data_IF_240424755854
#
_entry.id   IF_240424755854
#
_cell.length_a   1.000
_cell.length_b   1.000
_cell.length_c   1.000
_cell.angle_alpha   90.00
_cell.angle_beta   90.00
_cell.angle_gamma   90.00
#
_symmetry.space_group_name_H-M   'P 1'
#
loop_
_entity.id
_entity.type
_entity.pdbx_description
1 polymer ?
#
# COMPACT_ATOMS: atom_id res chain seq x y z
N UNK A 1 -41.92 -7.68 19.19
CA UNK A 1 -40.32 -7.26 19.62
C UNK A 1 -39.38 -7.94 19.01
N UNK A 2 -38.94 -6.78 18.03
CA UNK A 2 -37.76 -6.84 17.40
C UNK A 2 -36.40 -6.66 18.08
N UNK A 3 -35.68 -7.78 18.65
CA UNK A 3 -34.56 -7.82 19.15
C UNK A 3 -33.68 -7.00 18.28
N UNK A 4 -33.70 -6.03 17.86
CA UNK A 4 -32.04 -5.48 17.57
C UNK A 4 -30.76 -5.95 18.39
N UNK A 5 -29.84 -6.97 17.88
CA UNK A 5 -29.12 -7.21 18.47
C UNK A 5 -28.08 -6.43 17.85
N UNK A 6 -27.95 -5.44 18.35
CA UNK A 6 -26.42 -3.78 18.59
C UNK A 6 -25.46 -4.96 18.39
N UNK A 7 -24.67 -5.64 16.90
CA UNK A 7 -23.47 -5.80 16.86
C UNK A 7 -22.94 -4.88 17.19
N UNK A 8 -22.18 -4.84 18.23
CA UNK A 8 -21.17 -3.63 18.77
C UNK A 8 -19.87 -4.14 17.65
N UNK A 9 -19.55 -3.76 16.79
CA UNK A 9 -18.41 -3.77 15.95
C UNK A 9 -16.75 -3.69 17.37
N UNK A 10 -16.08 -4.73 17.45
CA UNK A 10 -15.25 -4.60 18.38
C UNK A 10 -14.34 -3.99 17.49
N UNK A 11 -13.77 -2.64 17.65
CA UNK A 11 -12.60 -1.96 17.46
C UNK A 11 -11.17 -1.82 18.01
N UNK A 12 -10.15 -2.08 17.35
CA UNK A 12 -9.05 -2.74 17.93
C UNK A 12 -8.33 -0.81 16.97
N UNK A 13 -7.46 -0.10 18.03
CA UNK A 13 -6.72 1.23 17.24
C UNK A 13 -5.23 0.56 17.60
N UNK A 14 -4.51 0.44 16.29
CA UNK A 14 -3.34 -0.02 16.51
C UNK A 14 -2.18 0.94 16.20
N UNK A 15 -2.35 1.97 15.06
CA UNK A 15 -0.93 3.14 15.16
C UNK A 15 -2.00 4.29 14.78
N UNK A 16 -1.53 5.46 14.81
CA UNK A 16 -1.18 6.72 14.09
C UNK A 16 0.18 7.31 13.82
N UNK A 17 -0.39 7.79 12.57
CA UNK A 17 0.72 8.62 11.58
C UNK A 17 0.38 9.76 11.25
N UNK A 18 1.34 10.58 10.80
CA UNK A 18 1.66 11.68 9.78
C UNK A 18 2.24 11.55 8.82
N UNK A 19 1.73 11.25 7.33
CA UNK A 19 3.13 11.54 6.37
C UNK A 19 3.34 13.06 5.82
N UNK A 20 4.56 13.24 5.69
CA UNK A 20 5.42 14.32 5.49
C UNK A 20 5.45 14.05 4.25
N UNK A 21 6.29 15.48 3.61
CA UNK A 21 7.01 15.20 2.35
C UNK A 21 8.27 14.26 2.02
N UNK A 22 9.02 14.46 3.03
CA UNK A 22 10.07 13.30 3.17
C UNK A 22 9.24 12.09 2.85
N UNK A 23 8.39 11.53 3.37
CA UNK A 23 8.00 9.75 3.47
C UNK A 23 7.93 9.87 2.30
N UNK A 24 7.00 10.96 1.50
CA UNK A 24 6.70 10.93 -0.12
C UNK A 24 7.65 10.70 -0.87
N UNK A 25 8.83 11.48 -0.48
CA UNK A 25 10.32 11.74 -1.48
C UNK A 25 10.96 10.00 -1.23
N UNK A 26 10.54 9.72 -0.26
CA UNK A 26 11.11 8.51 0.00
C UNK A 26 10.77 7.21 -0.38
N UNK A 27 9.33 7.42 -0.51
CA UNK A 27 8.58 6.04 -1.09
C UNK A 27 8.86 6.50 -2.91
N UNK A 28 9.05 7.83 -3.28
CA UNK A 28 8.89 7.72 -4.77
C UNK A 28 10.75 6.93 -5.25
N UNK A 29 11.70 6.96 -4.56
CA UNK A 29 13.00 6.55 -4.52
C UNK A 29 12.85 5.30 -4.88
N UNK A 30 11.86 4.91 -3.88
CA UNK A 30 11.82 2.98 -3.53
C UNK A 30 10.80 2.58 -5.15
N UNK A 31 9.59 3.48 -5.04
CA UNK A 31 8.42 2.72 -5.93
C UNK A 31 8.68 2.78 -8.01
N UNK A 32 9.62 4.33 -7.68
CA UNK A 32 9.65 4.83 -8.81
C UNK A 32 8.80 5.95 -9.20
N UNK A 33 7.53 6.33 -8.78
CA UNK A 33 6.31 6.59 -8.73
C UNK A 33 6.60 8.22 -8.39
N UNK A 34 7.59 8.99 -9.50
CA UNK A 34 7.68 10.64 -9.10
C UNK A 34 6.41 11.68 -9.58
N UNK A 35 5.22 11.12 -9.69
CA UNK A 35 4.30 12.18 -9.73
C UNK A 35 4.16 13.27 -9.52
N UNK A 36 4.08 14.12 -9.99
CA UNK A 36 4.10 15.33 -8.98
C UNK A 36 3.21 16.12 -8.31
N UNK A 37 2.16 15.24 -8.06
CA UNK A 37 0.87 15.52 -7.43
C UNK A 37 1.42 15.08 -5.59
N UNK A 38 2.29 14.17 -5.34
CA UNK A 38 2.89 14.13 -4.13
C UNK A 38 4.12 14.37 -3.68
N UNK A 39 4.56 15.26 -4.89
CA UNK A 39 6.26 15.89 -4.82
C UNK A 39 6.18 17.46 -4.44
N UNK A 40 5.07 17.79 -5.21
CA UNK A 40 4.74 19.49 -5.61
C UNK A 40 3.93 20.05 -5.30
N UNK A 41 3.91 21.09 -4.58
CA UNK A 41 2.83 22.04 -3.98
C UNK A 41 2.69 23.10 -4.93
N UNK A 42 3.34 23.23 -5.81
CA UNK A 42 3.22 24.11 -6.84
C UNK A 42 1.89 23.46 -8.25
N UNK A 43 2.16 21.97 -8.40
CA UNK A 43 1.58 20.90 -9.23
C UNK A 43 0.33 20.59 -8.52
N UNK A 44 0.29 20.23 -7.32
CA UNK A 44 -1.17 19.88 -6.55
C UNK A 44 -2.08 20.99 -6.55
N UNK A 45 -1.41 22.65 -6.47
CA UNK A 45 -2.37 23.20 -6.43
C UNK A 45 -3.39 23.54 -7.69
N UNK A 46 -3.13 23.12 -8.97
CA UNK A 46 -3.65 23.09 -10.28
C UNK A 46 -4.24 22.11 -10.32
N UNK A 47 -4.41 20.84 -9.50
CA UNK A 47 -4.99 19.43 -9.77
C UNK A 47 -6.67 19.90 -8.73
N UNK A 48 -7.42 18.70 -8.86
CA UNK A 48 -8.83 18.91 -8.16
C UNK A 48 -8.36 18.76 -6.52
N UNK A 49 -7.39 17.81 -5.87
CA UNK A 49 -6.85 18.03 -4.53
C UNK A 49 -7.11 19.09 -4.63
N UNK A 50 -6.09 20.16 -4.79
CA UNK A 50 -5.40 21.54 -4.49
C UNK A 50 -4.02 21.19 -3.57
N UNK A 51 -3.75 20.21 -3.25
CA UNK A 51 -2.87 20.11 -2.16
C UNK A 51 -2.40 18.64 -2.46
N UNK A 52 -0.61 18.36 -1.85
CA UNK A 52 -0.31 17.17 -2.03
C UNK A 52 -0.72 16.27 -1.51
N UNK A 53 -0.85 15.37 -1.93
CA UNK A 53 -1.42 13.95 -1.58
C UNK A 53 -0.65 12.74 -1.44
N UNK A 54 -0.80 12.32 -0.37
CA UNK A 54 -0.14 10.75 0.04
C UNK A 54 -0.24 10.02 -1.07
N UNK A 55 0.90 8.79 -1.12
CA UNK A 55 0.94 8.16 -2.37
C UNK A 55 0.14 6.97 -1.43
N UNK A 56 -0.92 6.43 -2.45
CA UNK A 56 -1.95 5.30 -1.66
C UNK A 56 -1.27 4.18 -1.55
N UNK A 57 -0.32 3.87 -2.46
CA UNK A 57 -0.21 2.58 -2.03
C UNK A 57 1.20 2.65 -0.53
N UNK A 58 1.77 3.89 -0.37
CA UNK A 58 2.04 4.20 1.05
C UNK A 58 1.32 3.94 2.08
N UNK A 59 0.60 4.59 1.83
CA UNK A 59 -0.78 4.00 3.33
C UNK A 59 -0.76 2.98 3.07
N UNK A 60 -1.61 2.76 2.02
CA UNK A 60 -1.59 0.83 1.90
C UNK A 60 -0.32 0.17 2.70
N UNK A 61 0.88 0.18 2.26
CA UNK A 61 2.04 -0.92 3.16
C UNK A 61 2.26 -0.02 4.25
N UNK A 62 1.95 0.91 4.83
CA UNK A 62 2.01 1.26 6.25
C UNK A 62 0.96 0.94 7.03
N UNK A 63 -0.37 0.63 6.47
CA UNK A 63 -1.55 -0.51 7.01
C UNK A 63 -1.30 -1.71 7.08
N UNK A 64 -0.55 -1.98 6.09
CA UNK A 64 -0.25 -3.87 6.42
C UNK A 64 0.84 -3.55 7.47
N UNK A 65 1.60 -2.68 7.54
CA UNK A 65 3.19 -2.77 8.23
C UNK A 65 2.50 -3.05 9.65
N UNK A 66 1.94 -2.33 9.81
CA UNK A 66 1.64 -1.93 11.88
C UNK A 66 0.73 -2.44 12.16
N UNK A 67 -0.41 -3.56 11.06
CA UNK A 67 -0.78 -4.64 11.37
C UNK A 67 -0.22 -5.90 11.62
N UNK A 68 0.77 -6.09 10.67
CA UNK A 68 1.61 -7.00 10.95
C UNK A 68 2.66 -7.35 11.98
N UNK A 69 2.74 -5.92 12.61
CA UNK A 69 3.31 -5.81 13.75
C UNK A 69 2.65 -6.33 15.24
N UNK A 70 1.59 -6.65 14.83
CA UNK A 70 0.30 -7.03 16.37
C UNK A 70 0.46 -8.05 16.07
N UNK A 71 1.05 -9.03 15.65
CA UNK A 71 1.34 -10.67 15.44
C UNK A 71 1.41 -11.25 14.15
N UNK A 72 1.68 -12.32 13.93
CA UNK A 72 1.75 -13.37 13.15
C UNK A 72 0.76 -13.60 12.01
N UNK A 73 -0.06 -12.59 11.62
CA UNK A 73 -0.61 -12.42 10.59
C UNK A 73 -0.59 -12.86 9.29
N UNK A 74 -1.57 -13.78 8.62
CA UNK A 74 -1.51 -14.02 7.06
C UNK A 74 -1.75 -13.61 6.53
N UNK A 75 -1.47 -12.57 5.14
CA UNK A 75 -2.19 -12.28 4.26
C UNK A 75 -2.50 -12.32 3.14
N UNK A 76 -3.48 -13.26 2.86
CA UNK A 76 -3.35 -14.30 1.71
C UNK A 76 -4.52 -13.35 0.74
N UNK A 77 -5.18 -12.68 0.77
CA UNK A 77 -6.42 -11.64 0.05
C UNK A 77 -6.31 -10.47 0.69
N UNK A 78 -6.47 -9.67 -0.29
CA UNK A 78 -6.56 -8.27 0.12
C UNK A 78 -7.50 -7.84 -0.77
N UNK A 79 -8.29 -7.14 -0.61
CA UNK A 79 -9.60 -6.43 -1.67
C UNK A 79 -9.19 -4.69 -0.50
N UNK A 80 -9.16 -4.16 -1.95
CA UNK A 80 -8.16 -2.56 -1.20
C UNK A 80 -8.90 -1.92 -1.89
N UNK A 81 -9.75 -0.63 -0.81
CA UNK A 81 -10.39 0.60 -1.87
C UNK A 81 -9.83 1.67 -1.21
N UNK A 82 -9.24 2.54 -2.35
CA UNK A 82 -9.05 3.87 -2.03
C UNK A 82 -10.52 4.85 -1.65
N UNK A 83 -10.72 5.09 -0.92
CA UNK A 83 -12.25 6.22 -0.87
C UNK A 83 -12.11 7.96 -0.57
N UNK A 84 -10.82 8.33 -0.21
CA UNK A 84 -10.48 9.46 -0.27
C UNK A 84 -9.11 10.05 -0.05
N UNK A 85 -8.33 11.05 -0.83
CA UNK A 85 -7.15 11.49 -0.86
C UNK A 85 -6.54 11.75 1.13
N UNK A 86 -5.54 11.40 1.17
CA UNK A 86 -4.92 11.90 2.68
C UNK A 86 -3.55 12.70 2.06
N UNK A 87 -4.15 13.95 2.80
CA UNK A 87 -3.33 15.17 2.35
C UNK A 87 -1.84 14.92 3.46
N UNK A 88 -0.58 15.76 3.36
CA UNK A 88 0.34 15.59 4.21
C UNK A 88 0.02 16.62 5.32
N UNK A 89 0.56 15.98 6.48
CA UNK A 89 0.87 16.55 7.71
C UNK A 89 -0.73 16.13 8.63
N UNK A 90 -1.50 15.22 7.87
CA UNK A 90 -2.60 14.91 8.36
C UNK A 90 -2.68 14.14 9.36
N UNK A 91 -3.35 13.87 10.86
CA UNK A 91 -3.01 12.94 11.09
C UNK A 91 -4.14 11.64 11.30
N UNK A 92 -3.55 10.55 10.93
CA UNK A 92 -4.31 9.01 10.23
C UNK A 92 -4.60 7.90 11.40
N UNK A 93 -5.10 7.38 11.74
CA UNK A 93 -5.53 6.02 12.73
C UNK A 93 -5.70 4.95 11.75
N UNK A 94 -4.45 3.86 12.29
CA UNK A 94 -4.98 2.73 11.82
C UNK A 94 -5.72 1.80 12.72
N UNK A 95 -6.61 1.26 12.09
CA UNK A 95 -7.91 0.44 13.03
C UNK A 95 -7.95 -0.74 12.86
N UNK A 96 -8.38 -1.71 13.23
CA UNK A 96 -8.72 -3.34 12.84
C UNK A 96 -10.15 -3.50 13.67
N UNK A 97 -10.91 -4.05 13.01
CA UNK A 97 -12.21 -4.51 12.75
C UNK A 97 -12.36 -5.81 12.74
N UNK A 98 -11.95 -6.82 13.63
CA UNK A 98 -11.62 -8.19 13.60
C UNK A 98 -12.92 -8.71 13.02
N UNK A 99 -14.37 -8.68 13.70
CA UNK A 99 -15.09 -9.44 13.31
C UNK A 99 -16.01 -9.19 11.51
N UNK A 100 -15.02 -7.99 10.90
CA UNK A 100 -15.54 -7.46 9.48
C UNK A 100 -14.24 -7.75 9.19
N UNK A 101 -13.25 -8.62 9.68
CA UNK A 101 -11.36 -8.61 9.06
C UNK A 101 -11.51 -7.39 7.76
N UNK A 102 -11.51 -6.08 8.51
CA UNK A 102 -11.54 -4.89 8.15
C UNK A 102 -10.28 -4.27 8.75
N UNK A 103 -9.34 -3.68 7.92
CA UNK A 103 -8.41 -2.66 8.46
C UNK A 103 -9.04 -1.33 8.06
N UNK A 104 -8.61 0.08 8.38
CA UNK A 104 -9.15 0.77 8.10
C UNK A 104 -8.34 2.08 8.33
N UNK A 105 -7.72 3.20 7.55
CA UNK A 105 -7.22 4.09 7.17
C UNK A 105 -8.22 5.58 7.99
N UNK A 106 -7.84 5.85 8.86
CA UNK A 106 -9.22 7.08 9.00
C UNK A 106 -8.69 8.04 9.67
N UNK A 107 -9.36 9.26 9.99
CA UNK A 107 -9.22 10.35 11.16
C UNK A 107 -10.56 10.49 11.52
N UNK A 108 -10.88 11.79 12.70
CA UNK A 108 -12.33 11.46 13.16
C UNK A 108 -13.30 11.63 11.90
N UNK A 109 -13.01 12.16 11.16
CA UNK A 109 -14.19 12.91 10.26
C UNK A 109 -14.75 11.70 9.06
N UNK A 110 -13.22 10.88 8.83
CA UNK A 110 -13.18 10.12 7.14
C UNK A 110 -12.60 9.18 7.15
N UNK A 111 -13.37 8.30 6.49
CA UNK A 111 -12.08 6.80 6.00
C UNK A 111 -11.70 7.24 4.71
N UNK A 112 -10.47 7.28 4.95
CA UNK A 112 -9.35 7.41 3.48
C UNK A 112 -9.11 6.17 2.95
N UNK A 113 -9.10 4.84 3.54
CA UNK A 113 -8.43 3.68 3.11
C UNK A 113 -9.27 2.61 3.43
N UNK A 114 -9.90 1.56 3.08
CA UNK A 114 -10.23 0.36 3.97
C UNK A 114 -9.79 -0.74 3.13
N UNK A 115 -8.90 -1.63 4.17
CA UNK A 115 -9.12 -3.32 3.19
C UNK A 115 -9.64 -4.34 3.58
N UNK A 116 -9.81 -4.95 2.98
CA UNK A 116 -10.78 -6.32 3.75
C UNK A 116 -9.99 -7.88 3.58
N UNK A 117 -9.42 -8.10 4.65
CA UNK A 117 -8.19 -9.19 4.54
C UNK A 117 -9.54 -10.76 4.38
N UNK A 118 -9.30 -11.47 3.66
CA UNK A 118 -9.87 -12.56 2.98
C UNK A 118 -8.99 -13.47 3.26
N UNK A 119 -9.10 -14.62 4.80
CA UNK A 119 -8.50 -16.01 4.92
C UNK A 119 -9.67 -16.88 4.77
N UNK A 120 -9.18 -17.03 3.47
CA UNK A 120 -9.74 -19.18 3.19
C UNK A 120 -8.39 -19.24 2.99
N UNK A 121 -7.88 -19.94 3.86
CA UNK A 121 -6.55 -21.13 3.98
C UNK A 121 -6.80 -22.07 2.40
N UNK A 122 -6.36 -21.09 1.20
CA UNK A 122 -5.60 -21.62 0.05
C UNK A 122 -4.29 -21.70 -0.05
N UNK A 123 -3.76 -22.68 0.63
CA UNK A 123 -2.36 -22.96 0.30
C UNK A 123 -1.56 -23.20 -1.45
N UNK A 124 -1.80 -21.79 -1.96
CA UNK A 124 -0.87 -22.19 -3.10
C UNK A 124 0.74 -21.70 -3.03
N UNK A 125 1.18 -22.75 -2.28
CA UNK A 125 2.58 -22.64 -2.28
C UNK A 125 3.03 -23.32 -3.68
N UNK A 126 2.97 -21.55 -4.73
CA UNK A 126 3.65 -21.24 -5.85
C UNK A 126 4.72 -21.46 -5.73
N UNK A 127 5.39 -21.71 -5.71
CA UNK A 127 7.44 -21.67 -5.30
C UNK A 127 7.77 -20.64 -6.57
N UNK A 128 7.48 -19.63 -6.25
CA UNK A 128 7.93 -18.49 -6.92
C UNK A 128 9.62 -18.86 -7.13
N UNK A 129 10.18 -19.44 -8.40
CA UNK A 129 11.34 -19.82 -8.55
C UNK A 129 11.90 -18.60 -9.46
N UNK A 130 12.68 -17.68 -8.62
CA UNK A 130 13.32 -16.44 -8.86
C UNK A 130 14.62 -17.41 -10.17
N UNK A 131 14.40 -16.91 -11.42
CA UNK A 131 15.46 -17.46 -12.45
C UNK A 131 16.03 -15.73 -12.85
N UNK A 132 16.98 -15.47 -12.13
CA UNK A 132 18.01 -14.51 -12.39
C UNK A 132 18.70 -14.06 -14.06
N UNK A 133 17.67 -13.91 -14.45
CA UNK A 133 17.79 -12.96 -15.81
C UNK A 133 18.62 -11.63 -16.02
N UNK A 134 19.21 -11.13 -16.10
CA UNK A 134 20.13 -10.09 -16.03
C UNK A 134 19.96 -9.91 -17.14
N UNK A 135 18.64 -9.29 -17.94
CA UNK A 135 19.05 -8.42 -19.52
C UNK A 135 18.46 -7.22 -18.95
N UNK A 136 19.37 -5.98 -19.18
CA UNK A 136 19.29 -4.71 -18.75
C UNK A 136 17.86 -4.46 -20.19
N UNK A 137 17.16 -4.26 -19.86
CA UNK A 137 16.20 -3.29 -21.30
C UNK A 137 16.37 -1.87 -21.27
N UNK A 138 17.01 -1.34 -21.58
CA UNK A 138 16.89 0.34 -21.89
C UNK A 138 15.14 0.15 -22.48
N UNK A 139 14.32 0.75 -20.86
CA UNK A 139 13.21 1.89 -21.46
C UNK A 139 13.14 3.09 -22.42
N UNK A 140 13.34 2.39 -23.90
CA UNK A 140 13.06 3.88 -24.53
C UNK A 140 11.50 3.92 -24.48
N UNK A 141 10.46 5.12 -24.48
CA UNK A 141 9.47 5.23 -24.74
C UNK A 141 8.66 4.51 -25.42
N UNK A 142 7.88 3.31 -24.19
CA UNK A 142 7.15 2.32 -24.74
C UNK A 142 5.74 3.68 -25.24
N UNK A 143 5.11 3.33 -26.68
CA UNK A 143 4.22 3.57 -27.18
C UNK A 143 2.81 2.69 -26.21
N UNK A 144 2.09 3.17 -25.84
CA UNK A 144 0.90 2.33 -25.24
C UNK A 144 -0.01 1.27 -25.70
N UNK A 145 0.01 2.04 -27.66
CA UNK A 145 -0.41 1.08 -28.52
C UNK A 145 -0.24 -0.08 -28.20
N UNK A 146 1.00 -0.86 -28.38
CA UNK A 146 1.92 -1.81 -28.10
C UNK A 146 1.98 -3.05 -26.79
N UNK A 147 1.20 -2.61 -25.96
CA UNK A 147 0.94 -2.48 -24.57
C UNK A 147 -0.40 -3.78 -25.14
N UNK A 148 -1.19 -4.07 -26.27
CA UNK A 148 -2.52 -5.19 -25.87
C UNK A 148 -1.68 -6.00 -26.91
N UNK A 149 -0.38 -6.13 -27.33
CA UNK A 149 0.58 -6.85 -27.90
C UNK A 149 1.45 -7.59 -27.05
N UNK A 150 1.04 -7.41 -25.67
CA UNK A 150 1.92 -8.29 -24.80
C UNK A 150 1.70 -9.42 -23.98
N UNK A 151 1.66 -10.50 -24.67
CA UNK A 151 1.93 -11.68 -23.45
C UNK A 151 1.85 -11.72 -22.33
N UNK A 152 3.28 -10.90 -21.96
CA UNK A 152 3.52 -10.57 -20.59
C UNK A 152 4.73 -9.56 -20.17
N UNK A 153 4.27 -8.78 -18.99
CA UNK A 153 5.53 -7.43 -19.06
C UNK A 153 6.22 -8.02 -17.72
N UNK A 154 7.24 -7.91 -18.01
CA UNK A 154 8.58 -8.26 -16.29
C UNK A 154 8.75 -6.91 -16.10
N UNK A 155 8.17 -6.35 -15.12
CA UNK A 155 9.25 -5.32 -14.12
C UNK A 155 10.66 -6.04 -13.29
N UNK A 156 11.73 -5.35 -13.63
CA UNK A 156 12.83 -5.60 -12.80
C UNK A 156 12.84 -4.24 -11.68
N UNK A 157 12.25 -4.34 -10.41
CA UNK A 157 12.98 -3.22 -10.08
C UNK A 157 13.72 -3.52 -8.46
N UNK A 158 14.57 -3.29 -8.44
CA UNK A 158 16.21 -3.21 -7.96
C UNK A 158 15.67 -2.12 -6.12
N UNK A 159 14.59 -3.01 -5.66
CA UNK A 159 14.78 -1.92 -4.08
C UNK A 159 15.80 -2.65 -3.67
N UNK A 160 16.55 -1.81 -2.89
CA UNK A 160 17.71 -2.07 -1.56
C UNK A 160 16.69 -2.71 -0.66
N UNK A 161 17.29 -3.57 -0.34
CA UNK A 161 16.60 -4.26 0.66
C UNK A 161 16.87 -3.99 2.65
N UNK A 162 17.56 -2.75 2.60
CA UNK A 162 17.94 -2.27 3.95
C UNK A 162 17.13 -1.16 3.78
N UNK A 163 16.60 -0.45 2.56
CA UNK A 163 15.72 0.68 2.75
C UNK A 163 14.44 -0.02 3.14
N UNK A 164 13.56 -0.85 2.41
CA UNK A 164 12.31 -1.66 2.25
C UNK A 164 12.15 -1.94 3.81
N UNK A 165 12.97 -2.46 4.69
CA UNK A 165 13.12 -2.78 5.81
C UNK A 165 12.81 -1.74 6.81
N UNK A 166 13.93 -0.77 6.43
CA UNK A 166 13.49 0.72 7.28
C UNK A 166 12.14 0.68 7.11
N UNK A 167 11.33 1.19 6.08
CA UNK A 167 10.17 2.20 5.86
C UNK A 167 9.19 0.78 6.37
N UNK A 168 9.19 -0.54 5.98
CA UNK A 168 8.05 -1.24 6.53
C UNK A 168 9.20 -2.53 7.22
N UNK A 169 8.81 -2.52 8.59
CA UNK A 169 10.05 -3.46 9.16
C UNK A 169 9.36 -4.79 9.09
N UNK A 170 8.01 -4.72 9.92
CA UNK A 170 7.14 -6.00 10.16
C UNK A 170 6.88 -6.95 8.87
N UNK A 171 6.81 -6.05 7.67
CA UNK A 171 5.82 -6.78 6.13
C UNK A 171 7.05 -7.14 6.06
N UNK A 172 8.47 -6.56 6.22
CA UNK A 172 9.88 -7.10 5.44
C UNK A 172 10.47 -8.72 6.34
N UNK A 173 10.02 -8.56 7.41
CA UNK A 173 9.95 -9.55 8.30
C UNK A 173 9.35 -10.92 8.42
N UNK A 174 7.84 -10.77 8.08
CA UNK A 174 6.88 -11.70 7.55
C UNK A 174 6.98 -11.83 6.11
N UNK A 175 7.37 -11.14 5.00
CA UNK A 175 6.88 -11.39 3.45
C UNK A 175 8.02 -11.33 2.89
N UNK A 176 9.24 -10.29 3.36
CA UNK A 176 10.66 -10.34 2.76
C UNK A 176 10.10 -8.76 1.34
N UNK A 177 10.92 -8.80 0.52
CA UNK A 177 11.01 -7.67 -0.18
C UNK A 177 10.17 -8.01 -1.37
N UNK A 178 9.97 -9.48 -1.64
CA UNK A 178 9.08 -9.50 -3.05
C UNK A 178 7.59 -8.94 -2.70
N UNK A 179 7.09 -9.50 -1.71
CA UNK A 179 5.77 -8.74 -1.72
C UNK A 179 5.64 -7.41 -1.92
N UNK A 180 6.74 -6.84 -0.74
CA UNK A 180 6.42 -5.43 -0.70
C UNK A 180 6.66 -4.34 -1.94
N UNK A 181 7.61 -5.22 -2.74
CA UNK A 181 7.84 -4.09 -4.36
C UNK A 181 6.95 -4.70 -5.09
N UNK A 182 6.08 -5.83 -5.18
CA UNK A 182 4.70 -6.12 -5.99
C UNK A 182 3.85 -5.25 -5.71
N UNK A 183 3.58 -4.96 -4.46
CA UNK A 183 2.48 -4.01 -3.94
C UNK A 183 2.61 -2.78 -4.53
N UNK A 184 4.08 -2.17 -4.60
CA UNK A 184 4.40 -0.40 -4.69
C UNK A 184 4.77 -0.69 -6.11
N UNK A 185 4.71 -2.04 -6.89
CA UNK A 185 4.50 -1.33 -8.80
C UNK A 185 2.77 -1.17 -8.94
N UNK A 186 2.45 -0.97 -8.00
CA UNK A 186 0.84 -0.76 -8.27
C UNK A 186 0.25 0.88 -7.99
N UNK A 187 1.47 1.69 -7.82
CA UNK A 187 1.24 3.14 -7.68
C UNK A 187 1.22 3.76 -8.71
#
# INVERSE_FOLDING_TARGET
CLHLKGMFLVMSFIASRKFTLQDQQLFAEFSGDFNPIHLSDEYARKTPPGKVIVHGINSLLWALDVFQSTGDNILDHLFVKFLQPIYLDETVYCNYYPDAQVIEISNTDVVFLRLKLSGNACIYANSISYSKSTTELEVSDLDFSDIESLERIEFIQSADPSYVKDLYPALFAGYGCPLISQISCLS
#
